data_IF_783672755043
#
_entry.id   IF_783672755043
#
_cell.length_a   1.000
_cell.length_b   1.000
_cell.length_c   1.000
_cell.angle_alpha   90.00
_cell.angle_beta   90.00
_cell.angle_gamma   90.00
#
_symmetry.space_group_name_H-M   'P 1'
#
loop_
_entity.id
_entity.type
_entity.pdbx_description
1 polymer ?
#
# COMPACT_ATOMS: atom_id res chain seq x y z
N UNK A 1 12.45 -19.43 -1.24
CA UNK A 1 11.71 -18.47 -1.50
C UNK A 1 10.50 -18.50 -0.49
N UNK A 2 10.09 -17.37 0.05
CA UNK A 2 9.46 -17.51 1.34
C UNK A 2 8.25 -16.91 0.65
N UNK A 3 6.83 -17.83 1.03
CA UNK A 3 5.28 -17.95 0.32
C UNK A 3 4.58 -18.27 0.99
N UNK A 4 3.49 -17.45 1.40
CA UNK A 4 2.44 -18.25 2.41
C UNK A 4 1.31 -18.29 1.73
N UNK A 5 0.85 -19.30 1.38
CA UNK A 5 -0.33 -19.89 0.92
C UNK A 5 -1.43 -18.67 1.39
N UNK A 6 -2.61 -18.42 0.57
CA UNK A 6 -4.11 -17.32 0.82
C UNK A 6 -3.24 -15.97 1.20
N UNK A 7 -2.15 -15.50 1.25
CA UNK A 7 -1.33 -14.08 2.29
C UNK A 7 -1.28 -13.43 0.66
N UNK A 8 -1.99 -13.14 0.09
CA UNK A 8 -1.72 -12.20 -1.23
C UNK A 8 -0.61 -11.00 -0.98
N UNK A 9 -1.37 -10.51 0.21
CA UNK A 9 -0.97 -9.09 0.77
C UNK A 9 0.91 -9.20 1.87
N UNK A 10 0.64 -10.11 2.39
CA UNK A 10 2.49 -10.50 2.85
C UNK A 10 3.08 -10.53 1.77
N UNK A 11 2.73 -11.62 0.81
CA UNK A 11 3.33 -12.41 -0.51
C UNK A 11 3.62 -11.14 -1.46
N UNK A 12 2.59 -10.08 -1.68
CA UNK A 12 3.19 -8.93 -2.58
C UNK A 12 3.81 -7.65 -1.84
N UNK A 13 3.58 -7.53 -0.57
CA UNK A 13 4.40 -6.94 0.60
C UNK A 13 6.02 -6.77 0.62
N UNK A 14 6.32 -8.39 0.92
CA UNK A 14 7.59 -8.85 0.83
C UNK A 14 8.15 -8.43 -0.28
N UNK A 15 7.83 -9.30 -1.46
CA UNK A 15 8.33 -8.90 -2.94
C UNK A 15 9.11 -7.62 -3.49
N UNK A 16 7.96 -6.41 -3.10
CA UNK A 16 8.14 -5.46 -3.13
C UNK A 16 9.13 -4.42 -2.21
N UNK A 17 9.37 -4.83 -1.39
CA UNK A 17 10.47 -4.43 -0.16
C UNK A 17 11.42 -5.31 -0.27
N UNK A 18 11.94 -6.66 -1.08
CA UNK A 18 12.95 -6.99 -1.63
C UNK A 18 13.78 -6.23 -2.52
N UNK A 19 12.20 -5.99 -3.84
CA UNK A 19 12.63 -5.13 -5.23
C UNK A 19 13.60 -4.03 -4.50
N UNK A 20 12.66 -3.51 -4.01
CA UNK A 20 13.41 -1.94 -3.79
C UNK A 20 14.68 -1.60 -2.93
N UNK A 21 14.43 -2.63 -1.97
CA UNK A 21 15.98 -2.55 -1.11
C UNK A 21 17.26 -3.42 -1.67
N UNK A 22 16.90 -4.21 -2.67
CA UNK A 22 18.16 -4.92 -3.38
C UNK A 22 18.29 -3.94 -4.67
N UNK A 23 17.53 -3.30 -5.22
CA UNK A 23 17.25 -2.31 -6.15
C UNK A 23 18.68 -1.26 -5.38
N UNK A 24 18.23 -0.73 -4.56
CA UNK A 24 18.63 0.38 -3.73
C UNK A 24 20.08 -0.18 -3.59
N UNK A 25 20.75 -1.46 -3.37
CA UNK A 25 21.66 -1.46 -2.87
C UNK A 25 22.72 -1.90 -4.13
N UNK A 26 22.12 -2.69 -5.43
CA UNK A 26 22.74 -2.62 -6.77
C UNK A 26 23.03 -1.50 -7.43
N UNK A 27 22.06 -0.42 -7.10
CA UNK A 27 22.12 0.75 -7.84
C UNK A 27 23.68 1.77 -7.21
N UNK A 28 23.30 1.58 -5.64
CA UNK A 28 24.28 2.16 -4.93
C UNK A 28 25.74 1.48 -5.51
N UNK A 29 25.91 0.28 -5.42
CA UNK A 29 27.11 -0.23 -5.91
C UNK A 29 27.91 -0.02 -7.38
N UNK A 30 27.02 0.39 -7.93
CA UNK A 30 27.15 1.04 -9.62
C UNK A 30 26.96 1.89 -10.11
N UNK A 31 26.85 3.32 -9.17
CA UNK A 31 26.30 4.66 -9.40
C UNK A 31 25.29 5.20 -9.79
N UNK A 32 24.18 4.57 -10.25
CA UNK A 32 23.59 5.01 -11.47
C UNK A 32 21.93 5.07 -10.80
N UNK A 33 21.87 6.83 -10.11
CA UNK A 33 21.18 7.37 -9.15
C UNK A 33 19.28 7.14 -9.61
N UNK A 34 19.28 7.23 -10.78
CA UNK A 34 17.93 7.59 -11.61
C UNK A 34 17.17 6.50 -11.96
N UNK A 35 17.77 4.83 -11.87
CA UNK A 35 17.08 4.11 -12.02
C UNK A 35 16.19 3.70 -10.70
N UNK A 36 16.87 4.27 -9.29
CA UNK A 36 16.51 4.33 -7.86
C UNK A 36 15.90 6.03 -7.54
N UNK A 37 15.85 6.40 -8.32
CA UNK A 37 14.54 7.65 -8.00
C UNK A 37 13.45 7.36 -9.13
N UNK A 38 13.49 6.73 -10.01
CA UNK A 38 12.28 6.25 -10.29
C UNK A 38 11.80 5.15 -9.57
N UNK A 39 12.61 3.94 -8.56
CA UNK A 39 11.34 3.47 -8.03
C UNK A 39 11.19 4.34 -7.08
N UNK A 40 11.91 5.12 -6.27
CA UNK A 40 11.00 5.56 -5.77
C UNK A 40 9.50 6.87 -5.66
N UNK A 41 10.29 7.26 -6.80
CA UNK A 41 8.38 7.86 -7.47
C UNK A 41 7.44 6.83 -7.75
N UNK A 42 7.64 5.96 -8.06
CA UNK A 42 6.31 4.58 -8.36
C UNK A 42 5.94 4.51 -6.93
N UNK A 43 6.35 4.40 -5.95
CA UNK A 43 6.28 4.26 -4.33
C UNK A 43 5.09 6.02 -3.86
N UNK A 44 6.53 6.80 -4.04
CA UNK A 44 5.29 8.13 -3.79
C UNK A 44 3.85 8.19 -4.27
N UNK A 45 4.07 8.06 -5.67
CA UNK A 45 2.75 7.79 -6.23
C UNK A 45 1.81 6.62 -5.49
N UNK A 46 1.81 5.31 -5.43
CA UNK A 46 1.37 4.78 -5.02
C UNK A 46 1.14 5.17 -3.35
N UNK A 47 1.85 5.59 -2.73
CA UNK A 47 1.41 6.28 -1.44
C UNK A 47 0.30 7.51 -1.58
N UNK A 48 0.32 8.67 -2.65
CA UNK A 48 -0.02 9.49 -2.12
C UNK A 48 -1.63 9.04 -3.18
N UNK A 49 -1.72 7.72 -3.92
CA UNK A 49 -3.36 7.19 -4.02
C UNK A 49 -3.73 6.30 -2.87
N UNK A 50 -2.94 5.93 -1.96
CA UNK A 50 -3.48 5.30 -1.05
C UNK A 50 -4.08 6.29 0.02
N UNK A 51 -3.29 7.13 0.08
CA UNK A 51 -3.68 8.44 1.17
C UNK A 51 -5.24 9.03 0.54
N UNK A 52 -5.66 9.26 -0.85
CA UNK A 52 -7.23 9.33 -1.54
C UNK A 52 -7.85 8.43 -1.45
N UNK A 53 -7.26 7.30 -0.87
CA UNK A 53 -8.47 5.72 -1.05
C UNK A 53 -8.65 5.70 0.91
N UNK A 54 -7.98 5.74 1.55
CA UNK A 54 -8.15 5.70 2.84
C UNK A 54 -8.83 7.09 3.77
N UNK A 55 -8.72 8.25 2.89
CA UNK A 55 -9.99 9.15 2.93
C UNK A 55 -11.39 9.25 2.41
N UNK A 56 -11.71 8.74 1.44
CA UNK A 56 -12.77 8.06 1.12
C UNK A 56 -13.23 6.92 1.80
N UNK A 57 -12.53 5.99 2.40
CA UNK A 57 -12.96 4.82 3.42
C UNK A 57 -13.43 5.10 4.23
N UNK A 58 -12.67 6.24 4.77
CA UNK A 58 -13.01 6.96 6.45
C UNK A 58 -14.46 7.62 5.93
N UNK A 59 -14.93 8.84 4.70
CA UNK A 59 -15.87 8.80 4.64
C UNK A 59 -17.23 7.90 4.62
N UNK A 60 -16.67 6.69 3.67
CA UNK A 60 -17.30 5.71 3.62
C UNK A 60 -18.09 5.18 4.70
N UNK A 61 -17.02 4.74 5.94
CA UNK A 61 -17.52 4.49 6.97
C UNK A 61 -18.29 5.30 8.14
N UNK A 62 -18.43 6.34 7.96
CA UNK A 62 -18.85 7.70 8.60
C UNK A 62 -20.29 7.66 8.14
N UNK A 63 -20.49 7.42 6.98
CA UNK A 63 -22.23 7.62 5.85
C UNK A 63 -22.59 6.15 6.57
N UNK A 64 -21.65 4.70 6.40
CA UNK A 64 -22.53 3.95 6.81
C UNK A 64 -23.02 3.41 8.32
N UNK A 65 -22.52 4.59 9.05
CA UNK A 65 -22.10 4.65 10.84
C UNK A 65 -23.97 5.59 10.58
N UNK A 66 -24.28 5.81 9.53
CA UNK A 66 -26.15 6.65 9.51
C UNK A 66 -26.71 6.11 9.45
N UNK A 67 -26.21 5.21 8.60
CA UNK A 67 -27.79 4.16 7.34
C UNK A 67 -28.82 4.23 7.77
N UNK A 68 -28.95 3.69 9.29
CA UNK A 68 -30.08 3.63 9.86
C UNK A 68 -31.08 4.90 9.64
N UNK A 69 -30.32 5.71 10.04
CA UNK A 69 -31.16 7.36 9.92
C UNK A 69 -31.57 7.97 8.21
N UNK A 70 -30.94 7.55 7.27
CA UNK A 70 -30.85 7.58 6.02
C UNK A 70 -32.07 7.16 4.93
N UNK A 71 -32.77 7.45 3.85
CA UNK A 71 -33.65 6.82 3.12
C UNK A 71 -32.66 6.18 2.40
N UNK A 72 -32.63 5.22 1.42
CA UNK A 72 -31.85 4.10 1.04
C UNK A 72 -31.25 5.14 -0.35
N UNK A 73 -32.26 5.69 -0.93
CA UNK A 73 -31.63 6.86 -2.17
C UNK A 73 -30.88 7.66 -1.47
N UNK A 74 -30.95 8.15 -0.61
CA UNK A 74 -29.92 9.74 0.02
C UNK A 74 -28.76 8.95 -0.07
N UNK A 75 -28.82 7.37 0.88
CA UNK A 75 -27.72 6.71 1.21
C UNK A 75 -26.74 6.14 -0.09
N UNK A 76 -27.47 6.00 -0.94
CA UNK A 76 -26.93 5.61 -2.51
C UNK A 76 -25.90 6.84 -3.36
N UNK A 77 -27.09 8.27 -3.52
CA UNK A 77 -26.46 9.09 -3.41
C UNK A 77 -25.26 9.50 -3.00
N UNK A 78 -25.02 9.88 -1.90
CA UNK A 78 -24.23 10.04 -0.85
C UNK A 78 -22.85 9.34 -1.37
N UNK A 79 -22.87 7.85 -1.36
CA UNK A 79 -22.39 6.81 -1.81
C UNK A 79 -21.53 7.30 -3.25
N UNK A 80 -22.20 7.26 -3.73
CA UNK A 80 -22.01 7.87 -5.36
C UNK A 80 -21.21 9.25 -5.27
N UNK A 81 -21.19 10.08 -4.47
CA UNK A 81 -20.81 11.55 -4.16
C UNK A 81 -19.09 11.20 -3.97
N UNK A 82 -19.37 10.20 -2.88
CA UNK A 82 -18.13 9.77 -2.37
C UNK A 82 -16.78 9.28 -3.42
N UNK A 83 -17.35 8.21 -3.89
CA UNK A 83 -16.55 7.91 -5.07
C UNK A 83 -16.20 8.60 -6.32
N UNK A 84 -17.29 9.35 -7.08
CA UNK A 84 -17.33 10.68 -7.97
C UNK A 84 -16.19 11.56 -7.47
N UNK A 85 -15.84 12.06 -6.26
CA UNK A 85 -14.83 12.92 -6.02
C UNK A 85 -13.59 12.24 -5.46
N UNK A 86 -13.19 10.97 -5.07
CA UNK A 86 -12.26 10.57 -5.42
C UNK A 86 -11.59 9.88 -7.01
N UNK A 87 -12.66 9.60 -7.43
CA UNK A 87 -12.06 9.63 -9.21
C UNK A 87 -11.41 11.13 -9.72
N UNK A 88 -12.04 11.87 -9.03
CA UNK A 88 -12.23 13.65 -9.44
C UNK A 88 -10.24 13.97 -8.81
N UNK A 89 -10.55 13.65 -7.57
CA UNK A 89 -9.12 13.91 -7.17
C UNK A 89 -8.05 12.99 -7.38
N UNK A 90 -8.25 11.37 -7.32
CA UNK A 90 -6.90 10.45 -8.00
C UNK A 90 -6.81 11.61 -9.70
N UNK A 91 -7.99 11.78 -10.85
CA UNK A 91 -7.66 12.72 -11.93
C UNK A 91 -6.47 13.78 -12.06
N UNK A 92 -6.80 14.76 -10.46
CA UNK A 92 -6.13 16.21 -10.64
C UNK A 92 -4.55 15.53 -10.16
N UNK A 93 -4.64 14.07 -9.08
CA UNK A 93 -3.08 14.08 -8.51
C UNK A 93 -2.36 13.19 -9.85
N UNK A 94 -2.83 12.75 -10.98
CA UNK A 94 -2.34 11.78 -12.26
C UNK A 94 -2.10 12.59 -13.32
N UNK A 95 -2.52 14.13 -13.15
CA UNK A 95 -2.42 14.59 -14.40
C UNK A 95 -0.85 14.90 -14.78
N UNK A 96 0.10 15.32 -14.16
CA UNK A 96 1.50 15.49 -14.24
C UNK A 96 2.46 14.05 -14.50
N UNK A 97 1.90 13.05 -14.58
CA UNK A 97 2.56 11.58 -14.18
C UNK A 97 2.45 11.07 -15.87
N UNK A 98 4.04 10.80 -16.15
CA UNK A 98 4.49 10.06 -16.96
C UNK A 98 3.92 8.65 -17.26
N UNK A 99 3.50 7.80 -16.46
CA UNK A 99 2.41 6.80 -16.40
C UNK A 99 1.58 6.72 -15.85
N UNK A 100 0.50 5.80 -16.49
CA UNK A 100 -0.42 5.57 -15.73
C UNK A 100 -0.08 5.09 -14.30
N UNK A 101 -1.00 6.25 -13.19
CA UNK A 101 -1.24 5.85 -11.90
C UNK A 101 -1.49 4.10 -11.01
N UNK A 102 -1.33 4.07 -9.75
CA UNK A 102 -1.78 2.43 -9.46
C UNK A 102 -3.60 2.30 -9.61
N UNK A 103 -4.28 3.16 -9.66
CA UNK A 103 -5.64 3.06 -10.24
C UNK A 103 -6.32 2.44 -11.69
N UNK A 104 -5.02 3.30 -12.53
CA UNK A 104 -4.96 3.28 -14.05
C UNK A 104 -5.44 4.34 -14.31
N UNK A 105 -5.45 4.52 -15.91
CA UNK A 105 -5.69 5.91 -16.19
C UNK A 105 -6.80 6.15 -15.84
N UNK A 106 -8.16 5.72 -16.25
CA UNK A 106 -9.72 5.52 -15.90
C UNK A 106 -9.83 4.87 -14.72
N UNK A 107 -9.89 4.92 -13.20
CA UNK A 107 -10.00 4.75 -12.13
C UNK A 107 -11.35 3.98 -11.85
N UNK A 108 -12.32 4.59 -12.90
CA UNK A 108 -13.98 4.06 -12.42
C UNK A 108 -13.93 2.67 -13.37
N UNK A 109 -14.88 1.75 -12.90
CA UNK A 109 -16.16 2.34 -11.57
C UNK A 109 -15.17 1.73 -10.21
N UNK A 110 -14.93 2.56 -9.29
CA UNK A 110 -14.95 2.51 -7.96
C UNK A 110 -15.86 2.24 -7.18
N UNK A 111 -15.58 1.22 -6.62
CA UNK A 111 -16.54 0.33 -5.59
C UNK A 111 -15.56 -0.12 -3.87
N UNK A 112 -16.30 -0.90 -3.43
CA UNK A 112 -16.02 -1.00 -1.84
C UNK A 112 -15.15 -1.87 -1.77
N UNK A 113 -15.48 -3.03 -3.17
CA UNK A 113 -14.36 -4.13 -3.29
C UNK A 113 -13.07 -3.95 -3.74
N UNK A 114 -13.16 -2.90 -5.07
CA UNK A 114 -12.04 -2.25 -5.45
C UNK A 114 -10.97 -1.30 -4.50
N UNK A 115 -11.64 -0.73 -3.17
CA UNK A 115 -10.83 -0.10 -2.90
C UNK A 115 -10.25 -0.93 -1.53
N UNK A 116 -11.03 -1.74 -0.63
CA UNK A 116 -10.69 -2.89 -0.23
C UNK A 116 -9.15 -3.74 -0.49
N UNK A 117 -9.37 -4.20 -1.58
CA UNK A 117 -8.26 -5.11 -2.44
C UNK A 117 -6.97 -4.12 -3.01
N UNK A 118 -6.64 -2.54 -3.15
CA UNK A 118 -6.02 -1.31 -3.33
C UNK A 118 -5.56 -1.39 -2.03
N UNK A 119 -6.23 -1.47 -1.19
CA UNK A 119 -5.20 -1.19 0.39
C UNK A 119 -4.61 -2.22 0.98
N UNK A 120 -5.23 -3.50 0.44
CA UNK A 120 -4.63 -4.72 1.20
C UNK A 120 -3.62 -4.96 0.00
N UNK A 121 -3.34 -4.66 -1.00
CA UNK A 121 -2.44 -5.02 -2.58
C UNK A 121 -0.85 -5.44 -1.84
N UNK A 122 -0.58 -3.78 -0.55
CA UNK A 122 0.73 -3.96 -0.57
C UNK A 122 1.09 -3.12 0.85
N UNK A 123 -0.19 -3.27 1.72
CA UNK A 123 -0.06 -2.40 2.90
C UNK A 123 0.76 -2.77 4.10
N UNK A 124 1.64 -3.77 3.84
CA UNK A 124 2.93 -4.50 4.61
C UNK A 124 4.33 -3.83 4.50
N UNK A 125 4.62 -3.12 3.23
CA UNK A 125 5.49 -2.66 2.43
C UNK A 125 6.35 -2.16 3.91
N UNK A 126 6.20 -0.98 4.43
CA UNK A 126 6.48 -0.31 5.17
C UNK A 126 7.35 -1.53 6.53
N UNK A 127 6.61 -2.15 7.18
CA UNK A 127 6.64 -2.86 7.81
C UNK A 127 8.23 -3.92 7.34
N UNK A 128 8.18 -4.44 6.02
CA UNK A 128 8.94 -5.24 5.53
C UNK A 128 10.65 -4.58 5.67
N UNK A 129 10.69 -2.97 5.13
CA UNK A 129 11.11 -2.20 5.22
C UNK A 129 11.99 -1.98 6.30
N UNK A 130 11.22 -1.71 7.33
CA UNK A 130 11.92 -1.39 8.29
C UNK A 130 12.68 -3.27 9.28
N UNK A 131 11.48 -4.07 9.13
CA UNK A 131 12.52 -5.24 8.91
C UNK A 131 13.86 -5.51 8.78
N UNK A 132 13.64 -5.46 7.81
CA UNK A 132 15.07 -4.85 6.85
C UNK A 132 16.11 -4.06 7.35
N UNK A 133 15.40 -3.02 8.01
CA UNK A 133 16.41 -2.07 8.55
C UNK A 133 17.01 -2.41 10.26
N UNK A 134 16.32 -3.04 10.77
CA UNK A 134 15.88 -4.04 11.57
C UNK A 134 17.44 -4.81 11.94
N UNK A 135 17.01 -5.61 10.77
CA UNK A 135 18.05 -6.46 10.26
C UNK A 135 19.56 -6.09 10.14
N UNK A 136 19.80 -4.87 9.97
CA UNK A 136 21.46 -4.38 9.54
C UNK A 136 21.28 -3.98 8.18
N UNK A 137 20.25 -4.22 7.75
CA UNK A 137 20.32 -4.47 5.73
C UNK A 137 20.93 -5.56 5.27
N UNK A 138 21.24 -6.58 6.26
CA UNK A 138 21.94 -7.94 6.04
C UNK A 138 20.75 -9.22 5.86
N UNK A 139 20.97 -8.79 4.23
CA UNK A 139 19.36 -9.92 4.03
C UNK A 139 19.22 -11.16 4.34
N UNK A 140 20.22 -11.86 4.80
CA UNK A 140 20.22 -13.36 5.38
C UNK A 140 19.38 -13.02 6.23
N UNK A 141 19.49 -12.22 7.80
CA UNK A 141 18.84 -12.22 8.55
C UNK A 141 17.69 -11.91 8.68
N UNK A 142 17.04 -10.72 7.62
CA UNK A 142 15.95 -10.50 7.01
C UNK A 142 15.05 -11.43 6.78
N UNK A 143 15.20 -12.51 5.66
CA UNK A 143 14.92 -13.42 5.42
C UNK A 143 14.75 -14.84 6.21
N UNK A 144 15.38 -14.40 7.44
CA UNK A 144 14.80 -15.46 8.47
C UNK A 144 14.00 -14.62 9.44
N UNK A 145 13.68 -13.51 9.85
CA UNK A 145 12.88 -12.50 10.42
C UNK A 145 11.87 -12.80 9.62
N UNK A 146 11.57 -12.25 8.43
CA UNK A 146 10.70 -12.72 7.51
C UNK A 146 9.59 -13.76 7.76
N UNK A 147 10.62 -15.13 7.53
CA UNK A 147 9.63 -16.51 7.66
C UNK A 147 9.38 -16.64 9.22
N UNK A 148 10.00 -16.10 9.75
CA UNK A 148 9.71 -16.45 11.39
C UNK A 148 8.22 -15.77 11.68
N UNK A 149 7.78 -14.72 11.00
CA UNK A 149 6.66 -13.26 11.06
C UNK A 149 5.98 -14.30 10.09
N UNK A 150 6.01 -14.81 8.91
CA UNK A 150 4.96 -15.87 8.39
C UNK A 150 4.88 -17.24 8.83
N UNK A 151 5.64 -17.78 10.07
CA UNK A 151 4.91 -19.23 10.54
C UNK A 151 3.95 -17.91 11.45
N UNK A 152 3.74 -17.48 12.19
CA UNK A 152 3.40 -16.80 13.19
C UNK A 152 1.54 -17.24 12.60
N UNK A 153 0.62 -17.34 13.24
CA UNK A 153 -0.84 -17.02 13.75
C UNK A 153 -1.32 -16.05 12.94
N UNK A 154 -2.50 -15.73 11.81
CA UNK A 154 -2.36 -14.58 10.66
C UNK A 154 -2.50 -13.83 11.95
N UNK A 155 -3.42 -13.84 13.24
CA UNK A 155 -3.69 -12.62 13.57
C UNK A 155 -2.47 -11.64 14.24
N UNK A 156 -1.07 -12.72 14.98
CA UNK A 156 -0.11 -12.33 15.67
C UNK A 156 0.70 -11.33 13.95
N UNK A 157 0.67 -12.29 12.78
CA UNK A 157 1.56 -11.67 12.31
C UNK A 157 1.33 -10.12 11.22
N UNK A 158 -0.38 -9.94 11.61
CA UNK A 158 -0.85 -8.91 11.21
C UNK A 158 -0.42 -7.90 12.29
N UNK A 159 -0.59 -7.98 13.62
CA UNK A 159 -0.24 -6.84 14.64
C UNK A 159 1.12 -7.00 14.41
N UNK A 160 2.09 -7.79 14.24
CA UNK A 160 3.43 -7.61 14.22
C UNK A 160 3.67 -6.82 13.10
N UNK A 161 3.35 -7.11 12.13
CA UNK A 161 3.61 -6.17 10.70
C UNK A 161 2.92 -4.46 10.66
N UNK A 162 2.12 -4.43 11.58
CA UNK A 162 1.73 -3.11 11.91
C UNK A 162 2.23 -2.47 12.77
N UNK A 163 2.91 -2.80 13.89
CA UNK A 163 3.63 -2.34 14.78
C UNK A 163 5.04 -2.28 14.18
N UNK A 164 5.52 -3.25 13.20
CA UNK A 164 6.90 -2.59 11.82
C UNK A 164 6.65 -1.06 10.97
N UNK A 165 5.38 -1.70 10.64
CA UNK A 165 4.96 -0.30 9.55
C UNK A 165 4.87 0.81 10.37
N UNK A 166 4.21 1.39 11.69
CA UNK A 166 4.05 2.66 12.44
C UNK A 166 5.57 3.09 13.02
N UNK A 167 6.70 1.80 13.19
CA UNK A 167 8.47 2.58 12.93
C UNK A 167 8.43 2.81 12.02
N UNK A 168 8.19 2.35 10.87
CA UNK A 168 8.75 2.89 9.52
C UNK A 168 8.78 4.29 9.41
N UNK A 169 9.87 5.24 9.32
CA UNK A 169 10.26 6.19 8.68
C UNK A 169 11.30 6.73 7.51
N UNK A 170 10.86 7.48 6.41
CA UNK A 170 11.67 7.22 5.15
C UNK A 170 12.93 7.94 5.33
N UNK A 171 14.17 7.17 5.72
CA UNK A 171 15.71 8.18 5.69
C UNK A 171 15.28 8.80 3.64
N UNK A 172 15.35 9.65 3.38
CA UNK A 172 15.95 10.57 2.09
C UNK A 172 17.38 10.55 1.90
#
# INVERSE_FOLDING_TARGET
>A
VLYIPGDTAFNESFATAVELEGLRLWLISRGDTDSYLLALDRLQRLEQTRQLVDTASARLERLYARSDALEPDILRQHKADIFGQLADDYRKLTTGWAEPGPLGKDPEPLNNARLALFRQYRQHVPAFRQLLRDSGHRFGDFYEAARQLGEQPEQARVEALSALAERFEEDF
#
